data_IF_579808957777
#
_entry.id   IF_579808957777
#
_cell.length_a   1.000
_cell.length_b   1.000
_cell.length_c   1.000
_cell.angle_alpha   90.00
_cell.angle_beta   90.00
_cell.angle_gamma   90.00
#
_symmetry.space_group_name_H-M   'P 1'
#
loop_
_entity.id
_entity.type
_entity.pdbx_description
1 polymer ?
#
# COMPACT_ATOMS: atom_id res chain seq x y z
N UNK A 1 -14.16 -6.61 -38.02
CA UNK A 1 -13.88 -6.61 -36.21
C UNK A 1 -12.93 -8.03 -35.96
N UNK A 2 -11.82 -7.91 -36.95
CA UNK A 2 -10.97 -8.94 -36.24
C UNK A 2 -9.81 -8.42 -35.34
N UNK A 3 -9.87 -6.73 -34.92
CA UNK A 3 -9.02 -6.72 -34.04
C UNK A 3 -9.25 -6.98 -32.60
N UNK A 4 -10.40 -7.29 -32.35
CA UNK A 4 -11.32 -7.84 -30.99
C UNK A 4 -10.24 -9.06 -30.42
N UNK A 5 -9.85 -9.95 -31.70
CA UNK A 5 -9.09 -11.25 -30.87
C UNK A 5 -7.72 -11.20 -30.86
N UNK A 6 -7.00 -10.18 -30.87
CA UNK A 6 -5.49 -10.29 -30.91
C UNK A 6 -5.16 -10.34 -29.05
N UNK A 7 -5.05 -11.02 -28.26
CA UNK A 7 -4.82 -11.07 -27.14
C UNK A 7 -3.61 -9.25 -26.82
N UNK A 8 -4.13 -8.69 -25.53
CA UNK A 8 -3.19 -7.41 -25.94
C UNK A 8 -1.92 -7.86 -25.46
N UNK A 9 -0.88 -7.18 -25.87
CA UNK A 9 0.15 -7.20 -26.07
C UNK A 9 1.13 -7.25 -24.57
N UNK A 10 0.28 -6.90 -23.44
CA UNK A 10 0.46 -7.26 -22.40
C UNK A 10 -0.17 -8.54 -21.42
N UNK A 11 -0.99 -9.43 -22.24
CA UNK A 11 -1.60 -10.89 -22.12
C UNK A 11 -0.36 -11.70 -22.96
N UNK A 12 0.34 -11.07 -23.38
CA UNK A 12 1.25 -12.04 -24.51
C UNK A 12 2.78 -12.17 -23.99
N UNK A 13 2.81 -11.45 -22.82
CA UNK A 13 3.92 -11.25 -21.97
C UNK A 13 4.18 -12.67 -21.58
N UNK A 14 6.13 -12.94 -21.51
CA UNK A 14 6.16 -14.13 -21.00
C UNK A 14 6.03 -14.52 -19.12
N UNK A 15 5.59 -15.27 -18.55
CA UNK A 15 5.56 -15.02 -17.18
C UNK A 15 6.70 -14.50 -16.21
N UNK A 16 7.61 -14.77 -16.38
CA UNK A 16 8.47 -13.83 -15.88
C UNK A 16 8.75 -12.36 -16.15
N UNK A 17 8.10 -12.23 -17.20
CA UNK A 17 7.79 -10.14 -17.24
C UNK A 17 6.59 -9.89 -16.77
N UNK A 18 5.55 -10.89 -16.26
CA UNK A 18 4.72 -10.66 -15.75
C UNK A 18 4.81 -10.81 -14.19
N UNK A 19 5.53 -11.34 -13.99
CA UNK A 19 6.12 -11.14 -12.30
C UNK A 19 6.55 -9.99 -11.82
N UNK A 20 7.49 -10.00 -12.91
CA UNK A 20 8.39 -8.96 -12.46
C UNK A 20 7.64 -7.40 -13.00
N UNK A 21 6.83 -7.45 -13.67
CA UNK A 21 5.93 -6.01 -13.65
C UNK A 21 5.47 -6.15 -12.55
N UNK A 22 4.93 -6.80 -11.65
CA UNK A 22 3.58 -7.14 -10.72
C UNK A 22 4.66 -6.58 -9.46
N UNK A 23 5.93 -7.23 -9.21
CA UNK A 23 6.39 -6.96 -7.83
C UNK A 23 7.68 -5.65 -8.18
N UNK A 24 7.88 -5.18 -9.10
CA UNK A 24 8.81 -4.03 -8.91
C UNK A 24 8.30 -2.64 -8.13
N UNK A 25 7.49 -3.06 -8.20
CA UNK A 25 6.84 -1.39 -7.28
C UNK A 25 7.12 -1.63 -5.68
N UNK A 26 6.72 -2.59 -5.23
CA UNK A 26 6.79 -3.19 -4.07
C UNK A 26 8.81 -3.14 -3.48
N UNK A 27 9.70 -3.25 -4.57
CA UNK A 27 11.20 -2.95 -4.99
C UNK A 27 11.31 -1.69 -4.80
N UNK A 28 11.00 -0.81 -5.70
CA UNK A 28 11.19 0.71 -5.52
C UNK A 28 10.57 1.37 -4.12
N UNK A 29 9.39 1.08 -4.28
CA UNK A 29 8.97 1.32 -2.35
C UNK A 29 9.76 0.94 -1.42
N UNK A 30 10.53 0.05 -1.21
CA UNK A 30 11.36 -0.85 -0.31
C UNK A 30 12.77 0.20 -0.48
N UNK A 31 13.22 0.52 -1.66
CA UNK A 31 14.42 1.47 -1.98
C UNK A 31 14.20 2.59 -1.18
N UNK A 32 13.14 3.39 -1.63
CA UNK A 32 12.93 4.59 -0.98
C UNK A 32 12.39 4.86 0.42
N UNK A 33 11.97 3.55 0.86
CA UNK A 33 12.16 3.45 2.64
C UNK A 33 13.77 3.58 2.76
N UNK A 34 14.13 2.48 2.06
CA UNK A 34 15.42 2.58 2.85
C UNK A 34 16.42 3.57 2.86
N UNK A 35 16.31 4.55 1.78
CA UNK A 35 16.95 5.38 1.72
C UNK A 35 16.31 6.66 2.66
N UNK A 36 15.48 6.97 2.90
CA UNK A 36 14.52 7.79 3.36
C UNK A 36 15.27 7.16 5.26
N UNK A 37 14.79 6.07 5.87
CA UNK A 37 15.25 6.04 7.15
C UNK A 37 17.14 5.76 7.19
N UNK A 38 17.90 5.80 6.34
CA UNK A 38 18.99 5.86 6.11
C UNK A 38 19.54 6.99 6.15
N UNK A 39 19.29 7.88 5.38
CA UNK A 39 19.28 9.18 5.40
C UNK A 39 19.07 9.92 6.74
N UNK A 40 17.94 9.70 7.67
CA UNK A 40 17.23 9.68 8.98
C UNK A 40 18.47 9.46 9.82
N UNK A 41 18.84 8.12 9.68
CA UNK A 41 19.63 7.67 10.72
C UNK A 41 21.06 8.15 10.71
N UNK A 42 21.32 8.99 9.63
CA UNK A 42 22.94 9.06 9.29
C UNK A 42 23.27 10.82 9.99
N UNK A 43 21.47 11.60 9.62
CA UNK A 43 21.52 12.67 10.34
C UNK A 43 21.29 12.89 11.68
N UNK A 44 20.58 12.11 12.48
CA UNK A 44 20.51 11.81 13.42
C UNK A 44 21.65 11.24 14.62
N UNK A 45 22.96 10.29 13.68
CA UNK A 45 23.74 9.98 14.30
C UNK A 45 24.98 11.12 14.70
N UNK A 46 24.68 12.10 14.09
CA UNK A 46 25.11 13.82 13.76
C UNK A 46 24.89 14.20 14.93
N UNK A 47 23.02 14.94 15.25
CA UNK A 47 22.52 15.77 15.36
C UNK A 47 22.09 15.32 16.94
N UNK A 48 21.87 14.27 16.95
CA UNK A 48 20.91 14.18 18.10
C UNK A 48 22.26 12.71 19.32
N UNK A 49 21.67 12.87 20.70
CA UNK A 49 22.19 12.75 21.92
C UNK A 49 22.02 10.88 21.88
N UNK A 50 20.75 10.82 21.47
CA UNK A 50 20.37 9.68 21.22
C UNK A 50 19.89 9.35 19.95
N UNK A 51 20.31 8.59 18.62
CA UNK A 51 20.02 9.03 17.08
C UNK A 51 18.74 7.66 17.07
N UNK A 52 18.61 6.54 18.08
CA UNK A 52 17.69 5.19 17.90
C UNK A 52 16.48 6.17 18.47
N UNK A 53 16.38 6.66 19.55
CA UNK A 53 15.19 7.13 20.41
C UNK A 53 14.02 8.93 18.93
N UNK A 54 15.92 9.10 18.41
CA UNK A 54 15.28 10.30 17.89
C UNK A 54 14.34 9.77 16.36
N UNK A 55 15.29 8.45 16.16
CA UNK A 55 14.97 7.89 15.07
C UNK A 55 13.21 7.32 15.18
N UNK A 56 12.99 7.14 16.40
CA UNK A 56 11.44 6.57 17.00
C UNK A 56 10.35 7.23 17.40
N UNK A 57 11.09 8.44 17.59
CA UNK A 57 9.98 10.21 17.81
C UNK A 57 9.73 10.49 16.17
N UNK A 58 10.22 10.46 15.12
CA UNK A 58 10.27 10.88 13.86
C UNK A 58 10.06 10.06 12.98
N UNK A 59 9.50 7.92 13.44
CA UNK A 59 8.87 7.32 12.35
C UNK A 59 7.90 7.61 11.70
N UNK A 60 6.54 7.90 12.39
CA UNK A 60 5.57 8.47 11.67
C UNK A 60 5.94 9.74 10.59
N UNK A 61 6.42 10.29 10.78
CA UNK A 61 6.91 11.72 9.80
C UNK A 61 7.29 10.85 8.66
N UNK A 62 8.52 9.91 8.85
CA UNK A 62 8.99 9.35 8.41
C UNK A 62 8.95 8.56 7.03
N UNK A 63 7.80 7.40 7.56
CA UNK A 63 6.82 6.95 7.10
C UNK A 63 5.88 7.54 6.08
N UNK A 64 5.21 8.65 6.56
CA UNK A 64 4.73 9.59 5.53
C UNK A 64 5.22 9.94 4.70
N UNK A 65 6.77 10.70 4.85
CA UNK A 65 7.94 10.88 3.81
C UNK A 65 7.79 9.81 2.82
N UNK A 66 8.55 8.87 3.21
CA UNK A 66 8.44 7.64 2.31
C UNK A 66 6.77 7.18 1.85
N UNK A 67 5.91 7.50 2.39
CA UNK A 67 5.07 7.47 1.68
C UNK A 67 4.68 8.03 0.19
N UNK A 68 5.00 9.53 0.33
CA UNK A 68 4.97 10.90 -0.73
C UNK A 68 5.71 10.71 -1.60
N UNK A 69 6.82 10.49 -1.37
CA UNK A 69 8.08 9.57 -2.44
C UNK A 69 7.47 8.86 -3.13
N UNK A 70 6.86 7.64 -2.85
CA UNK A 70 6.95 6.55 -3.70
C UNK A 70 5.58 6.74 -4.79
N UNK A 71 4.59 7.37 -3.88
CA UNK A 71 3.55 7.94 -4.77
C UNK A 71 3.70 8.74 -6.33
N UNK A 72 5.06 9.42 -6.28
CA UNK A 72 5.41 9.92 -7.25
C UNK A 72 5.42 8.84 -8.38
N UNK A 73 6.47 7.88 -8.12
CA UNK A 73 7.07 6.88 -9.44
C UNK A 73 5.20 5.88 -9.51
N UNK A 74 4.54 5.72 -8.33
CA UNK A 74 3.72 5.11 -8.73
C UNK A 74 2.32 5.87 -9.21
N UNK A 75 2.52 7.28 -9.57
CA UNK A 75 1.42 7.55 -10.24
C UNK A 75 1.98 7.50 -11.46
N UNK A 76 3.12 7.71 -11.86
CA UNK A 76 3.90 8.02 -13.36
C UNK A 76 3.31 6.37 -13.72
N UNK A 77 3.70 5.17 -13.09
CA UNK A 77 3.74 3.96 -13.75
C UNK A 77 2.20 3.99 -13.58
N UNK A 78 1.00 4.30 -13.02
CA UNK A 78 -0.28 3.72 -13.25
C UNK A 78 -0.92 4.36 -14.58
N UNK A 79 -0.02 5.74 -14.48
CA UNK A 79 -1.09 6.68 -15.64
C UNK A 79 -0.37 6.11 -17.22
N UNK A 80 0.70 5.62 -17.12
CA UNK A 80 1.53 4.61 -17.98
C UNK A 80 0.58 3.64 -18.13
N UNK A 81 0.32 2.84 -17.21
CA UNK A 81 -0.27 1.45 -17.26
C UNK A 81 -2.18 1.66 -17.57
N UNK A 82 -2.18 2.84 -17.39
CA UNK A 82 -3.48 3.05 -17.67
C UNK A 82 -4.20 3.44 -18.90
N UNK A 83 -3.09 3.83 -19.89
CA UNK A 83 -2.69 4.08 -20.95
C UNK A 83 -2.75 2.43 -21.89
N UNK A 84 -1.78 1.79 -21.61
CA UNK A 84 -1.31 0.15 -21.79
C UNK A 84 -3.21 -0.13 -22.07
N UNK A 85 -3.69 -0.16 -20.97
CA UNK A 85 -4.92 -1.71 -20.93
C UNK A 85 -6.20 -0.46 -21.88
N UNK A 86 -6.14 0.54 -21.86
CA UNK A 86 -7.39 1.28 -22.76
C UNK A 86 -6.61 0.80 -24.31
N UNK A 87 -5.36 1.01 -24.85
CA UNK A 87 -4.93 0.92 -25.97
C UNK A 87 -5.13 -0.87 -26.49
N UNK A 88 -4.73 -1.40 -25.18
CA UNK A 88 -4.62 -3.07 -25.37
C UNK A 88 -6.65 -3.58 -25.19
N UNK A 89 -7.60 -2.58 -24.92
CA UNK A 89 -9.07 -2.86 -25.35
C UNK A 89 -8.95 -3.71 -23.49
N UNK A 90 -8.13 -3.65 -22.14
CA UNK A 90 -8.47 -4.45 -21.27
C UNK A 90 -9.49 -3.39 -20.53
N UNK A 91 -9.44 -2.11 -20.80
CA UNK A 91 -10.35 -1.11 -19.77
C UNK A 91 -11.15 -0.08 -21.30
N UNK A 92 -12.23 -0.02 -20.99
CA UNK A 92 -13.06 0.86 -21.95
C UNK A 92 -12.51 2.50 -21.62
N UNK A 93 -12.28 3.76 -21.89
CA UNK A 93 -11.95 4.86 -21.98
C UNK A 93 -13.29 5.52 -21.36
N UNK A 94 -13.42 5.04 -20.38
CA UNK A 94 -14.78 5.54 -19.84
C UNK A 94 -14.59 7.10 -19.34
N UNK A 95 -15.67 7.88 -19.47
CA UNK A 95 -15.95 9.10 -18.85
C UNK A 95 -15.85 8.70 -17.22
N UNK A 96 -15.47 9.38 -16.44
CA UNK A 96 -15.45 10.18 -15.19
C UNK A 96 -17.03 9.85 -14.50
N UNK A 97 -17.73 9.41 -14.03
CA UNK A 97 -18.75 9.89 -13.39
C UNK A 97 -18.51 10.19 -12.22
N UNK A 98 -18.42 11.69 -11.64
CA UNK A 98 -18.37 11.80 -10.29
C UNK A 98 -19.16 11.33 -9.16
N UNK A 99 -18.53 10.12 -7.98
CA UNK A 99 -19.44 9.88 -7.17
C UNK A 99 -20.71 11.11 -6.92
N UNK A 100 -21.96 10.44 -6.26
CA UNK A 100 -22.72 11.57 -5.38
C UNK A 100 -22.18 11.27 -4.03
N UNK A 101 -22.72 12.60 -3.15
CA UNK A 101 -22.57 12.73 -1.71
C UNK A 101 -23.18 11.43 -1.24
N UNK A 102 -24.21 10.95 -1.49
CA UNK A 102 -25.23 9.80 -0.79
C UNK A 102 -23.47 8.54 -0.70
N UNK A 103 -23.04 8.44 -2.23
CA UNK A 103 -22.18 7.02 -2.78
C UNK A 103 -21.13 7.38 -1.45
N UNK A 104 -20.00 8.48 -1.61
CA UNK A 104 -19.58 8.65 -0.93
C UNK A 104 -19.38 8.36 0.91
N UNK A 105 -20.99 8.98 1.63
CA UNK A 105 -21.03 8.66 3.30
C UNK A 105 -21.46 6.93 3.22
N UNK A 106 -22.10 6.21 2.13
CA UNK A 106 -22.18 5.12 2.33
C UNK A 106 -20.80 4.07 2.26
N UNK A 107 -19.34 4.82 1.44
CA UNK A 107 -18.46 4.17 1.14
C UNK A 107 -17.56 4.50 2.90
N UNK A 108 -17.62 5.51 3.02
CA UNK A 108 -17.22 5.84 4.58
C UNK A 108 -18.10 5.16 5.66
N UNK A 109 -19.17 4.80 5.38
CA UNK A 109 -19.76 4.00 6.47
C UNK A 109 -19.75 2.45 6.37
N UNK A 110 -19.19 1.72 5.03
CA UNK A 110 -19.02 0.69 4.96
C UNK A 110 -17.47 0.46 5.56
N UNK A 111 -16.17 1.61 4.92
CA UNK A 111 -14.89 1.41 5.18
C UNK A 111 -14.89 1.40 6.74
N UNK A 112 -15.74 2.36 7.79
CA UNK A 112 -15.76 2.18 9.22
C UNK A 112 -16.00 0.99 9.80
N UNK A 113 -17.34 0.23 9.24
CA UNK A 113 -17.77 -0.73 9.37
C UNK A 113 -16.85 -1.99 8.97
N UNK A 114 -16.34 -2.10 8.11
CA UNK A 114 -15.38 -3.21 8.09
C UNK A 114 -13.79 -2.86 8.90
N UNK A 115 -13.70 -1.90 9.59
CA UNK A 115 -12.15 -1.15 10.61
C UNK A 115 -12.86 -1.93 11.63
N UNK A 116 -13.78 -1.80 12.00
CA UNK A 116 -14.55 -1.88 13.26
C UNK A 116 -14.42 -3.67 13.35
N UNK A 117 -15.26 -3.99 12.05
CA UNK A 117 -14.91 -5.76 11.88
C UNK A 117 -13.70 -6.42 12.10
N UNK A 118 -13.08 -5.89 11.59
CA UNK A 118 -11.66 -6.17 11.16
C UNK A 118 -10.75 -5.84 12.16
N UNK A 119 -10.74 -4.91 13.42
CA UNK A 119 -10.61 -4.80 14.92
C UNK A 119 -10.91 -5.85 15.76
N UNK A 120 -12.41 -6.50 15.77
CA UNK A 120 -12.96 -7.53 15.89
C UNK A 120 -12.08 -8.70 16.27
N UNK A 121 -12.07 -8.59 14.61
CA UNK A 121 -11.24 -9.99 14.37
C UNK A 121 -9.45 -10.42 14.83
N UNK A 122 -9.03 -8.99 15.09
CA UNK A 122 -7.63 -8.78 15.41
C UNK A 122 -7.65 -9.23 16.79
N UNK A 123 -8.40 -8.36 17.59
CA UNK A 123 -8.89 -8.47 18.95
C UNK A 123 -8.68 -10.39 19.47
N UNK A 124 -9.72 -11.08 18.63
CA UNK A 124 -9.82 -12.79 18.97
C UNK A 124 -8.27 -13.11 18.86
N UNK A 125 -7.87 -12.80 17.48
CA UNK A 125 -6.43 -13.54 17.00
C UNK A 125 -5.59 -13.02 17.67
N UNK A 126 -5.24 -12.11 18.36
CA UNK A 126 -3.92 -11.60 19.33
C UNK A 126 -4.26 -12.59 20.50
N UNK A 127 -5.64 -13.29 20.93
CA UNK A 127 -5.62 -13.80 22.48
C UNK A 127 -5.15 -15.66 21.45
N UNK A 128 -4.68 -15.77 20.57
CA UNK A 128 -3.98 -16.96 20.22
C UNK A 128 -2.12 -16.72 19.69
N UNK A 129 -1.79 -15.08 19.52
CA UNK A 129 -0.84 -14.91 18.98
C UNK A 129 -0.06 -13.61 19.85
N UNK A 130 1.01 -14.17 20.07
CA UNK A 130 1.98 -13.14 21.48
C UNK A 130 2.40 -11.80 20.05
N UNK A 131 1.54 -10.92 20.71
CA UNK A 131 1.74 -9.40 19.96
C UNK A 131 2.26 -8.34 20.83
N UNK A 132 3.24 -8.94 21.57
CA UNK A 132 3.71 -8.10 22.85
C UNK A 132 4.81 -7.31 22.13
N UNK A 133 5.64 -7.65 21.19
CA UNK A 133 6.68 -6.78 20.93
C UNK A 133 6.13 -5.61 19.91
N UNK A 134 4.89 -6.58 18.95
CA UNK A 134 4.07 -5.15 17.83
C UNK A 134 3.69 -4.16 19.41
N UNK A 135 2.84 -4.31 20.29
CA UNK A 135 1.66 -3.40 20.68
C UNK A 135 3.02 -2.57 21.36
N UNK A 136 4.32 -2.74 21.81
CA UNK A 136 5.75 -2.28 22.54
C UNK A 136 5.92 -1.23 21.31
N UNK A 137 5.87 -1.57 20.40
CA UNK A 137 6.68 -0.82 18.98
C UNK A 137 5.36 0.19 18.58
N UNK A 138 4.34 -0.09 18.54
CA UNK A 138 3.59 1.11 18.43
C UNK A 138 3.36 1.84 19.02
N UNK A 139 3.00 1.59 20.84
CA UNK A 139 3.06 2.03 22.09
C UNK A 139 4.20 3.13 21.75
N UNK A 140 5.55 3.12 21.60
CA UNK A 140 6.64 3.61 21.70
C UNK A 140 6.78 4.80 20.25
N UNK A 141 5.94 3.98 19.22
CA UNK A 141 5.92 4.93 17.97
C UNK A 141 4.78 6.46 18.25
N UNK A 142 3.60 5.97 18.86
CA UNK A 142 2.38 6.44 19.28
C UNK A 142 2.24 7.36 20.73
N UNK A 143 3.21 7.03 21.29
CA UNK A 143 3.36 7.72 22.20
C UNK A 143 3.95 9.27 22.40
N UNK A 144 3.12 10.13 23.08
CA UNK A 144 3.28 11.23 23.36
C UNK A 144 2.92 12.68 21.16
N UNK A 145 2.43 11.82 20.54
CA UNK A 145 2.30 12.26 19.49
C UNK A 145 0.92 12.98 19.53
N UNK A 146 0.60 14.04 18.80
CA UNK A 146 -0.70 14.68 18.33
C UNK A 146 -1.55 13.62 17.72
N UNK A 147 -2.61 14.01 18.11
CA UNK A 147 -3.70 13.16 17.14
C UNK A 147 -3.93 13.30 15.79
N UNK A 148 -3.85 14.64 15.53
CA UNK A 148 -3.81 15.14 14.10
C UNK A 148 -2.77 14.83 13.21
N UNK A 149 -1.21 14.59 13.50
CA UNK A 149 -0.26 14.15 13.24
C UNK A 149 -0.62 12.85 12.73
N UNK A 150 -1.25 11.96 13.77
CA UNK A 150 -1.31 10.26 13.68
C UNK A 150 -2.30 10.08 12.43
N UNK A 151 -3.14 11.23 12.28
CA UNK A 151 -4.23 11.00 11.55
C UNK A 151 -3.78 11.26 9.87
N UNK A 152 -3.49 12.42 10.35
CA UNK A 152 -2.62 12.72 8.53
C UNK A 152 -1.44 11.87 8.23
N UNK A 153 -0.37 11.40 8.71
CA UNK A 153 0.36 10.79 8.26
C UNK A 153 -0.12 9.44 8.07
N UNK A 154 -0.31 8.52 9.33
CA UNK A 154 -0.87 6.99 9.56
C UNK A 154 -2.25 6.53 8.59
N UNK A 155 -3.04 7.69 9.04
CA UNK A 155 -4.59 7.38 8.70
C UNK A 155 -4.89 8.10 7.10
N UNK A 156 -4.03 8.91 6.65
CA UNK A 156 -4.26 9.75 5.15
C UNK A 156 -2.78 9.01 4.15
N UNK A 157 -2.33 9.48 4.39
CA UNK A 157 -1.09 9.63 3.40
C UNK A 157 -0.46 8.25 3.73
N UNK A 158 -0.12 7.45 4.71
CA UNK A 158 0.88 6.07 4.43
C UNK A 158 -0.51 5.24 3.73
N UNK A 159 -1.80 4.59 3.74
CA UNK A 159 -2.61 4.49 2.98
C UNK A 159 -2.74 4.29 1.77
N UNK A 160 -2.71 5.91 1.67
CA UNK A 160 -2.61 6.04 0.27
C UNK A 160 -1.94 6.09 -0.68
N UNK A 161 -0.45 5.97 0.02
CA UNK A 161 0.69 5.21 -0.69
C UNK A 161 0.52 3.81 -0.79
N UNK A 162 -0.15 2.97 -0.09
CA UNK A 162 -0.06 1.84 -0.04
C UNK A 162 -1.34 1.72 -1.38
N UNK A 163 -2.36 1.93 -0.92
CA UNK A 163 -3.25 1.78 -1.94
C UNK A 163 -2.94 2.13 -3.45
N UNK A 164 -2.18 2.75 -4.17
CA UNK A 164 -1.62 2.91 -5.06
C UNK A 164 -0.53 2.28 -5.59
N UNK A 165 0.60 1.43 -4.52
CA UNK A 165 1.04 0.72 -4.50
C UNK A 165 0.58 -0.98 -4.91
N UNK A 166 0.08 -1.04 -3.01
CA UNK A 166 -0.60 -2.27 -4.00
C UNK A 166 -1.80 -2.68 -4.62
N UNK A 167 -2.92 -1.91 -4.91
CA UNK A 167 -4.27 -1.63 -5.34
C UNK A 167 -3.90 -1.27 -6.92
N UNK A 168 -3.83 -0.22 -7.22
CA UNK A 168 -3.22 0.39 -8.53
C UNK A 168 -2.07 -0.04 -9.29
N UNK A 169 -1.48 -0.58 -8.75
CA UNK A 169 0.02 -1.52 -9.76
C UNK A 169 -0.16 -2.73 -8.92
N UNK A 170 0.34 -3.50 -8.31
CA UNK A 170 0.29 -4.45 -8.24
C UNK A 170 -1.11 -5.41 -8.58
N UNK A 171 -1.96 -5.43 -7.79
CA UNK A 171 -3.29 -6.12 -8.08
C UNK A 171 -3.96 -5.81 -9.18
N UNK A 172 -4.09 -4.66 -9.92
CA UNK A 172 -4.32 -4.24 -11.42
C UNK A 172 -3.70 -5.09 -12.49
N UNK A 173 -2.15 -4.71 -11.91
CA UNK A 173 -1.33 -5.81 -12.88
C UNK A 173 -0.99 -6.85 -12.98
N UNK A 174 -1.55 -7.72 -12.06
CA UNK A 174 -1.96 -9.32 -11.64
C UNK A 174 -3.48 -9.55 -12.52
N UNK A 175 -4.55 -8.29 -12.37
CA UNK A 175 -5.45 -8.57 -13.08
C UNK A 175 -5.55 -8.60 -14.98
N UNK A 176 -4.00 -8.15 -15.15
CA UNK A 176 -4.38 -8.26 -16.19
C UNK A 176 -4.23 -9.87 -17.01
N UNK A 177 -3.83 -10.65 -16.46
CA UNK A 177 -3.65 -11.96 -16.58
C UNK A 177 -4.55 -12.97 -15.49
N UNK A 178 -4.73 -12.78 -14.64
CA UNK A 178 -5.49 -13.83 -13.82
C UNK A 178 -6.68 -13.38 -13.21
N UNK A 179 -7.80 -14.05 -12.75
CA UNK A 179 -8.66 -13.73 -12.48
C UNK A 179 -8.97 -13.09 -11.13
N UNK A 180 -10.22 -12.23 -10.90
CA UNK A 180 -10.45 -11.44 -10.06
C UNK A 180 -10.21 -11.95 -8.18
N UNK A 181 -10.44 -12.88 -8.32
CA UNK A 181 -10.40 -13.44 -6.73
C UNK A 181 -8.82 -13.71 -6.64
N UNK A 182 -8.39 -14.49 -7.51
CA UNK A 182 -6.62 -15.16 -7.35
C UNK A 182 -5.87 -13.59 -7.26
N UNK A 183 -6.36 -12.56 -8.47
CA UNK A 183 -5.47 -11.62 -7.86
C UNK A 183 -5.53 -10.83 -6.53
N UNK A 184 -6.64 -10.61 -6.01
CA UNK A 184 -6.91 -9.97 -4.85
C UNK A 184 -6.27 -11.01 -3.78
N UNK A 185 -6.08 -12.32 -3.80
CA UNK A 185 -5.29 -12.73 -2.77
C UNK A 185 -4.40 -12.72 -2.91
N UNK A 186 -3.52 -13.23 -3.89
CA UNK A 186 -2.08 -12.89 -4.24
C UNK A 186 -1.72 -11.53 -3.75
N UNK A 187 -2.62 -9.99 -4.42
CA UNK A 187 -2.53 -8.98 -3.98
C UNK A 187 -2.28 -8.42 -2.47
N UNK A 188 -3.11 -9.11 -1.65
CA UNK A 188 -3.21 -9.13 -0.16
C UNK A 188 -2.24 -10.11 0.14
N UNK A 189 -1.88 -10.94 0.08
CA UNK A 189 -0.42 -11.72 0.42
C UNK A 189 0.51 -10.83 0.63
N UNK A 190 0.89 -10.20 -0.79
CA UNK A 190 2.22 -9.58 -1.02
C UNK A 190 2.25 -8.34 -0.10
N UNK A 191 1.05 -7.59 0.03
CA UNK A 191 1.10 -6.83 1.04
C UNK A 191 1.17 -6.92 2.52
N UNK A 192 0.41 -7.92 2.89
CA UNK A 192 0.72 -8.71 4.30
C UNK A 192 1.71 -9.21 4.70
N UNK A 193 2.92 -9.42 3.32
CA UNK A 193 4.48 -10.24 3.77
C UNK A 193 4.89 -8.50 4.11
N UNK A 194 4.65 -7.70 3.16
CA UNK A 194 5.34 -6.61 3.41
C UNK A 194 5.72 -5.65 4.50
N UNK A 195 4.53 -6.16 5.89
CA UNK A 195 4.28 -5.09 7.00
C UNK A 195 5.65 -5.86 7.37
N UNK A 196 5.89 -7.15 7.25
CA UNK A 196 7.35 -7.85 8.16
C UNK A 196 6.82 -8.13 9.46
N UNK A 197 5.97 -7.92 10.26
CA UNK A 197 5.15 -8.61 11.30
C UNK A 197 3.60 -9.38 10.93
N UNK A 198 4.00 -10.47 11.94
CA UNK A 198 2.47 -11.45 11.84
C UNK A 198 1.03 -10.84 11.97
N UNK A 199 1.18 -9.93 12.53
CA UNK A 199 -0.02 -9.11 13.68
C UNK A 199 -0.15 -8.25 12.46
N UNK A 200 0.63 -7.43 11.57
CA UNK A 200 0.04 -6.56 10.77
C UNK A 200 0.07 -7.20 9.22
N UNK A 201 0.59 -8.18 9.04
CA UNK A 201 0.43 -9.01 8.01
C UNK A 201 -1.00 -9.66 7.88
N UNK A 202 -1.50 -10.25 8.59
CA UNK A 202 -2.77 -10.75 8.85
C UNK A 202 -4.28 -9.18 8.32
N UNK A 203 -3.53 -8.41 9.60
CA UNK A 203 -4.87 -7.69 9.28
C UNK A 203 -4.80 -6.94 8.13
N UNK A 204 -3.72 -6.46 7.51
CA UNK A 204 -3.48 -6.08 6.00
C UNK A 204 -3.64 -6.87 4.66
N UNK A 205 -3.29 -8.28 5.20
CA UNK A 205 -3.80 -9.23 3.54
C UNK A 205 -5.22 -9.20 3.39
#
# INVERSE_FOLDING_TARGET
NRRFFRLSPLRKQNIVSKIWRAGYPVGIHFIISQIVAGTALAVFARTAANSAETYYNYTIFLTGLTGILAMIPALYFYRRDKVRRIAGGLIPAQKKVPLSLLEIILLLLAGAGLAQYGNFLMAILQSFINSSAYQESMTRITEGKSLLMMIFWMGIIAPAAEEMIFRWLIYLRLRDWLKMPVAAVISGLIFGIYHGNIVQGIYAS
#
